data_IF_909191118645
#
_entry.id   IF_909191118645
#
_cell.length_a   1.000
_cell.length_b   1.000
_cell.length_c   1.000
_cell.angle_alpha   90.00
_cell.angle_beta   90.00
_cell.angle_gamma   90.00
#
_symmetry.space_group_name_H-M   'P 1'
#
loop_
_entity.id
_entity.type
_entity.pdbx_description
1 polymer ?
#
# COMPACT_ATOMS: atom_id res chain seq x y z
N UNK A 1 -1.16 -10.31 -50.41
CA UNK A 1 -1.57 -11.16 -49.42
C UNK A 1 -1.62 -11.23 -48.13
N UNK A 2 -2.88 -10.00 -47.36
CA UNK A 2 -2.69 -9.80 -46.26
C UNK A 2 -3.32 -10.69 -45.64
N UNK A 3 -2.57 -10.97 -44.97
CA UNK A 3 -2.54 -12.17 -43.37
C UNK A 3 -3.44 -11.22 -42.32
N UNK A 4 -4.75 -11.52 -42.61
CA UNK A 4 -5.63 -11.11 -41.07
C UNK A 4 -5.47 -11.41 -39.97
N UNK A 5 -5.03 -10.65 -38.79
CA UNK A 5 -4.71 -11.17 -37.42
C UNK A 5 -6.35 -11.62 -36.78
N UNK A 6 -6.93 -12.86 -36.46
CA UNK A 6 -8.28 -13.41 -36.36
C UNK A 6 -8.09 -12.57 -34.44
N UNK A 7 -8.50 -11.65 -34.09
CA UNK A 7 -8.99 -11.39 -32.78
C UNK A 7 -9.65 -12.96 -32.28
N UNK A 8 -9.23 -12.81 -30.91
CA UNK A 8 -9.70 -13.98 -30.05
C UNK A 8 -10.64 -13.59 -29.33
N UNK A 9 -11.72 -13.28 -29.33
CA UNK A 9 -12.59 -12.81 -28.30
C UNK A 9 -12.81 -13.55 -26.92
N UNK A 10 -12.77 -12.74 -25.97
CA UNK A 10 -12.46 -13.41 -24.24
C UNK A 10 -13.68 -14.87 -24.21
N UNK A 11 -14.78 -14.58 -24.64
CA UNK A 11 -16.19 -15.13 -25.00
C UNK A 11 -15.29 -16.63 -25.09
N UNK A 12 -14.85 -16.87 -26.54
CA UNK A 12 -14.61 -17.84 -26.96
C UNK A 12 -13.21 -18.70 -26.23
N UNK A 13 -12.11 -17.19 -25.86
CA UNK A 13 -11.17 -18.10 -25.09
C UNK A 13 -11.41 -18.51 -23.80
N UNK A 14 -12.92 -18.17 -23.03
CA UNK A 14 -13.12 -19.21 -21.74
C UNK A 14 -14.06 -20.33 -22.74
N UNK A 15 -14.91 -20.41 -23.48
CA UNK A 15 -15.56 -21.76 -23.59
C UNK A 15 -14.49 -22.60 -24.72
N UNK A 16 -13.66 -22.30 -24.88
CA UNK A 16 -12.26 -23.49 -25.30
C UNK A 16 -11.69 -24.32 -24.02
N UNK A 17 -11.63 -23.62 -22.45
CA UNK A 17 -11.07 -23.83 -21.42
C UNK A 17 -12.08 -24.61 -21.24
N UNK A 18 -13.75 -24.15 -21.06
CA UNK A 18 -14.34 -25.22 -20.43
C UNK A 18 -14.82 -26.50 -20.75
N UNK A 19 -14.70 -26.66 -22.43
CA UNK A 19 -14.87 -27.67 -22.89
C UNK A 19 -13.63 -28.84 -22.92
N UNK A 20 -12.50 -28.43 -22.37
CA UNK A 20 -11.51 -29.11 -22.06
C UNK A 20 -11.47 -30.03 -20.87
N UNK A 21 -12.42 -29.46 -20.05
CA UNK A 21 -12.41 -30.32 -18.67
C UNK A 21 -12.93 -31.14 -18.74
N UNK A 22 -13.62 -31.60 -19.37
CA UNK A 22 -14.45 -33.25 -19.13
C UNK A 22 -13.75 -34.44 -19.58
N UNK A 23 -12.58 -34.76 -19.68
CA UNK A 23 -11.88 -35.82 -20.13
C UNK A 23 -10.21 -36.19 -19.22
N UNK A 24 -10.34 -35.55 -18.01
CA UNK A 24 -9.16 -35.92 -16.98
C UNK A 24 -9.39 -35.80 -15.58
N UNK A 25 -10.50 -36.47 -15.35
CA UNK A 25 -11.06 -36.98 -13.90
C UNK A 25 -10.49 -37.82 -13.26
N UNK A 26 -9.66 -38.50 -14.17
CA UNK A 26 -8.76 -39.67 -13.21
C UNK A 26 -7.17 -39.35 -13.31
N UNK A 27 -6.64 -38.58 -13.42
CA UNK A 27 -5.28 -37.93 -13.23
C UNK A 27 -4.55 -36.98 -11.95
N UNK A 28 -5.09 -36.61 -11.33
CA UNK A 28 -4.98 -35.63 -9.85
C UNK A 28 -5.04 -36.22 -8.94
N UNK A 29 -4.87 -37.80 -8.42
CA UNK A 29 -4.76 -37.96 -7.44
C UNK A 29 -3.34 -38.66 -7.24
N UNK A 30 -2.25 -37.25 -6.22
CA UNK A 30 -1.56 -37.51 -6.06
C UNK A 30 -0.02 -35.93 -6.74
N UNK A 31 -0.92 -34.53 -5.75
CA UNK A 31 0.24 -33.92 -5.63
C UNK A 31 -0.43 -32.65 -4.94
N UNK A 32 -1.02 -33.12 -3.78
CA UNK A 32 -0.81 -32.05 -2.78
C UNK A 32 0.09 -31.20 -2.88
N UNK A 33 0.55 -30.21 -2.76
CA UNK A 33 1.78 -29.33 -2.74
C UNK A 33 1.12 -28.86 -1.20
N UNK A 34 1.69 -29.37 -0.18
CA UNK A 34 1.83 -29.25 1.05
C UNK A 34 2.09 -27.53 0.70
N UNK A 35 1.05 -26.91 1.09
CA UNK A 35 1.33 -25.25 1.35
C UNK A 35 1.70 -25.19 2.80
N UNK A 36 2.97 -25.34 2.44
CA UNK A 36 4.00 -25.16 3.32
C UNK A 36 3.37 -23.60 3.52
N UNK A 37 2.66 -23.01 4.43
CA UNK A 37 2.42 -21.99 4.97
C UNK A 37 3.89 -21.30 5.17
N UNK A 38 5.00 -21.29 4.29
CA UNK A 38 5.88 -20.23 4.83
C UNK A 38 5.74 -19.15 5.96
N UNK A 39 5.19 -19.67 7.49
CA UNK A 39 5.92 -18.80 8.48
C UNK A 39 7.14 -19.02 8.61
N UNK A 40 8.19 -18.89 7.22
CA UNK A 40 9.19 -18.40 7.39
C UNK A 40 9.18 -17.36 8.23
N UNK A 41 9.40 -17.25 9.74
CA UNK A 41 10.30 -16.33 10.06
C UNK A 41 11.02 -15.71 9.24
N UNK A 42 10.74 -14.44 8.83
CA UNK A 42 12.25 -13.20 8.35
C UNK A 42 12.49 -13.07 8.98
N UNK A 43 13.99 -14.10 9.80
CA UNK A 43 15.06 -13.84 10.30
C UNK A 43 16.05 -13.33 9.67
N UNK A 44 16.16 -12.70 8.06
CA UNK A 44 16.99 -12.33 7.87
C UNK A 44 17.10 -10.78 8.39
N UNK A 45 17.94 -10.32 8.05
CA UNK A 45 17.87 -8.68 7.80
C UNK A 45 17.09 -7.89 6.29
N UNK A 46 16.13 -7.25 7.06
CA UNK A 46 15.77 -6.86 5.78
C UNK A 46 16.44 -5.42 4.94
N UNK A 47 17.00 -6.07 3.61
CA UNK A 47 17.98 -5.20 3.11
C UNK A 47 17.22 -3.55 3.40
N UNK A 48 18.05 -2.53 3.36
CA UNK A 48 17.88 -0.92 3.36
C UNK A 48 18.27 -0.39 2.16
N UNK A 49 18.72 -1.16 0.63
CA UNK A 49 19.27 -0.73 -0.33
C UNK A 49 18.77 -1.19 -1.53
N UNK A 50 17.54 -1.94 -0.79
CA UNK A 50 16.66 -2.42 -2.16
C UNK A 50 15.37 -2.15 -2.51
N UNK A 51 14.96 -0.44 -2.17
CA UNK A 51 14.16 0.11 -2.31
C UNK A 51 13.70 0.56 -4.27
N UNK A 52 12.92 0.58 -5.00
CA UNK A 52 13.23 0.53 -6.72
C UNK A 52 12.77 2.56 -6.47
N UNK A 53 12.67 3.43 -7.17
CA UNK A 53 12.71 4.54 -7.26
C UNK A 53 12.28 5.11 -9.09
N UNK A 54 11.09 5.83 -8.93
CA UNK A 54 10.88 6.48 -10.20
C UNK A 54 11.62 7.94 -9.98
N UNK A 55 12.02 8.47 -10.82
CA UNK A 55 12.36 9.48 -11.11
C UNK A 55 11.39 11.08 -11.68
N UNK A 56 10.83 11.77 -11.23
CA UNK A 56 10.05 12.47 -11.82
C UNK A 56 10.93 13.67 -12.91
N UNK A 57 11.05 13.80 -14.46
CA UNK A 57 11.47 14.28 -15.02
C UNK A 57 11.89 15.75 -15.24
N UNK A 58 10.76 16.37 -14.71
CA UNK A 58 10.85 17.91 -14.39
C UNK A 58 11.69 18.49 -13.33
N UNK A 59 11.93 17.15 -12.54
CA UNK A 59 12.36 18.09 -10.82
C UNK A 59 13.61 17.19 -10.50
N UNK A 60 14.01 16.09 -11.22
CA UNK A 60 15.01 15.29 -10.91
C UNK A 60 14.65 14.41 -9.64
N UNK A 61 13.59 14.51 -8.90
CA UNK A 61 13.18 13.78 -7.34
C UNK A 61 13.06 12.51 -7.60
N UNK A 62 13.49 11.77 -6.67
CA UNK A 62 13.16 10.24 -6.88
C UNK A 62 12.53 9.74 -5.74
N UNK A 63 11.06 9.34 -5.98
CA UNK A 63 10.41 8.88 -5.19
C UNK A 63 10.34 7.39 -5.53
N UNK A 64 9.87 6.84 -3.86
CA UNK A 64 9.75 5.66 -4.10
C UNK A 64 8.48 4.89 -4.54
N UNK A 65 8.78 3.76 -5.12
CA UNK A 65 7.47 3.40 -6.22
C UNK A 65 6.58 2.49 -4.83
N UNK A 66 7.13 2.36 -3.88
CA UNK A 66 6.21 1.65 -2.95
C UNK A 66 5.66 2.88 -1.49
N UNK A 67 4.66 3.11 -1.37
CA UNK A 67 4.45 4.69 -0.92
C UNK A 67 3.60 4.07 0.63
N UNK A 68 3.91 4.97 1.90
CA UNK A 68 2.93 4.48 2.85
C UNK A 68 1.32 5.29 3.31
N UNK A 69 0.56 4.69 3.80
CA UNK A 69 -0.63 4.74 3.05
C UNK A 69 -1.02 5.08 4.71
N UNK A 70 -1.46 6.36 5.13
CA UNK A 70 -1.70 7.09 6.61
C UNK A 70 -3.16 6.89 7.06
N UNK A 71 -3.89 5.99 5.73
CA UNK A 71 -5.72 6.07 6.94
C UNK A 71 -5.79 4.96 7.52
N UNK A 72 -5.05 4.32 8.03
CA UNK A 72 -5.25 3.36 8.72
C UNK A 72 -3.57 3.41 9.84
N UNK A 73 -3.87 4.32 10.71
CA UNK A 73 -2.42 3.99 11.77
C UNK A 73 -3.17 3.76 12.58
N UNK A 74 -1.80 2.92 13.29
CA UNK A 74 -1.83 1.96 14.83
C UNK A 74 -2.88 3.05 15.73
N UNK A 75 -3.52 2.33 16.59
CA UNK A 75 -4.58 3.07 17.81
C UNK A 75 -4.29 2.19 18.64
N UNK A 76 -4.76 2.84 20.03
CA UNK A 76 -4.22 1.94 21.55
C UNK A 76 -5.62 1.43 21.82
N UNK A 77 -5.28 0.19 22.02
CA UNK A 77 -6.73 -0.39 22.51
C UNK A 77 -6.86 0.28 24.14
N UNK A 78 -8.02 0.45 24.39
CA UNK A 78 -8.78 0.99 24.92
C UNK A 78 -10.04 -0.13 25.69
N UNK A 79 -9.91 -0.53 26.99
CA UNK A 79 -10.89 -1.60 27.15
C UNK A 79 -12.54 -1.29 27.11
N UNK A 80 -12.77 -2.45 26.50
CA UNK A 80 -14.37 -1.99 26.03
C UNK A 80 -15.06 -1.33 24.53
N UNK A 81 -13.87 -0.58 23.63
CA UNK A 81 -13.98 -0.52 22.40
C UNK A 81 -13.12 -1.17 21.29
N UNK A 82 -13.73 -2.13 20.30
CA UNK A 82 -13.12 -2.21 19.40
C UNK A 82 -12.39 -1.41 18.58
N UNK A 83 -10.98 -1.31 18.20
CA UNK A 83 -10.88 -0.12 17.58
C UNK A 83 -10.59 1.07 18.44
N UNK A 84 -9.58 1.45 19.18
CA UNK A 84 -8.83 2.28 19.83
C UNK A 84 -9.11 3.84 18.98
N UNK A 85 -10.19 4.75 19.88
CA UNK A 85 -10.11 6.19 19.42
C UNK A 85 -8.85 7.00 19.26
N UNK A 86 -7.28 6.58 19.82
CA UNK A 86 -6.61 7.45 20.10
C UNK A 86 -5.07 6.48 19.22
N UNK A 87 -4.75 7.58 18.43
CA UNK A 87 -3.58 6.90 17.67
C UNK A 87 -2.21 6.48 18.44
N UNK A 88 -1.92 5.86 18.48
CA UNK A 88 -0.52 5.40 18.82
C UNK A 88 0.66 5.87 18.52
N UNK A 89 0.71 7.24 19.14
CA UNK A 89 1.85 7.92 17.99
C UNK A 89 3.12 7.04 18.38
N UNK A 90 3.56 6.34 18.97
CA UNK A 90 4.95 6.15 19.56
C UNK A 90 5.24 4.93 18.22
N UNK A 91 4.12 4.30 18.57
CA UNK A 91 3.96 3.01 17.48
C UNK A 91 4.33 3.80 15.68
N UNK A 92 3.37 4.24 15.43
CA UNK A 92 3.61 5.55 14.28
C UNK A 92 4.80 5.93 14.02
N UNK A 93 5.64 6.74 14.88
CA UNK A 93 6.65 7.68 15.36
C UNK A 93 7.80 5.85 14.71
N UNK A 94 8.12 4.99 15.12
CA UNK A 94 8.77 3.65 14.92
C UNK A 94 8.54 3.38 13.32
N UNK A 95 7.16 2.99 13.02
CA UNK A 95 7.33 2.67 11.63
C UNK A 95 7.68 3.56 10.81
N UNK A 96 7.04 5.08 10.73
CA UNK A 96 7.89 5.79 9.46
C UNK A 96 9.48 5.83 9.83
N UNK A 97 10.26 6.25 11.13
CA UNK A 97 11.59 5.97 11.21
C UNK A 97 11.49 4.59 10.13
N UNK A 98 11.18 3.30 10.82
CA UNK A 98 11.58 1.76 9.70
C UNK A 98 11.58 2.12 8.54
N UNK A 99 10.06 2.67 7.69
CA UNK A 99 10.09 2.94 6.39
C UNK A 99 10.91 3.70 6.01
N UNK A 100 11.60 4.91 6.56
CA UNK A 100 12.66 5.70 5.96
C UNK A 100 14.20 5.30 5.89
N UNK A 101 14.08 4.57 6.91
CA UNK A 101 15.46 3.46 7.02
C UNK A 101 15.58 2.39 6.09
N UNK A 102 14.50 2.31 5.39
CA UNK A 102 14.30 1.05 4.11
C UNK A 102 14.17 1.85 2.92
N UNK A 103 14.21 3.21 2.59
CA UNK A 103 14.26 3.67 1.34
C UNK A 103 13.03 4.22 1.02
N UNK A 104 11.92 3.76 1.75
CA UNK A 104 10.27 4.22 1.55
C UNK A 104 10.85 6.02 1.53
N UNK A 105 10.21 6.79 1.13
CA UNK A 105 10.19 8.22 1.30
C UNK A 105 8.79 9.27 0.72
N UNK A 106 7.65 8.08 0.36
CA UNK A 106 6.75 8.68 0.22
C UNK A 106 4.90 8.57 0.91
N UNK A 107 4.55 9.39 1.85
CA UNK A 107 3.85 9.05 2.53
C UNK A 107 2.22 9.41 2.06
N UNK A 108 1.41 8.83 2.28
CA UNK A 108 -0.08 9.58 2.04
C UNK A 108 -0.99 9.99 2.72
N UNK A 109 -1.53 10.93 3.10
CA UNK A 109 -2.41 11.36 4.43
C UNK A 109 -3.72 11.95 3.67
N UNK A 110 -4.82 12.46 4.54
CA UNK A 110 -5.92 13.11 4.22
C UNK A 110 -6.26 13.68 5.77
N UNK A 111 -6.90 14.64 5.43
CA UNK A 111 -7.60 15.46 6.47
C UNK A 111 -9.14 14.62 7.18
N UNK A 112 -9.49 13.53 6.28
CA UNK A 112 -10.42 12.34 6.49
C UNK A 112 -9.97 11.41 7.35
N UNK A 113 -8.60 11.04 7.10
CA UNK A 113 -7.95 9.84 7.77
C UNK A 113 -8.03 9.84 9.26
N UNK A 114 -7.95 8.52 9.92
CA UNK A 114 -8.13 8.81 11.63
C UNK A 114 -8.99 9.33 12.59
N UNK A 115 -10.61 10.04 11.47
CA UNK A 115 -11.24 10.17 12.27
C UNK A 115 -10.50 11.94 12.20
N UNK A 116 -9.87 12.37 11.32
CA UNK A 116 -9.05 13.79 11.57
C UNK A 116 -7.72 13.63 12.24
N UNK A 117 -7.12 12.86 12.35
CA UNK A 117 -6.19 12.72 13.15
C UNK A 117 -4.58 12.24 12.61
N UNK A 118 -4.92 11.74 10.98
CA UNK A 118 -3.55 11.56 10.51
C UNK A 118 -2.70 12.05 9.97
N UNK A 119 -3.25 13.30 9.43
CA UNK A 119 -2.17 14.73 9.07
C UNK A 119 -1.26 14.80 10.59
N UNK A 120 -2.16 14.95 11.73
CA UNK A 120 -1.03 15.84 12.68
C UNK A 120 -0.39 14.46 13.80
N UNK A 121 -0.30 13.37 13.23
CA UNK A 121 0.21 12.11 13.78
C UNK A 121 2.09 12.48 12.79
N UNK A 122 0.81 11.96 11.11
CA UNK A 122 2.34 11.81 10.53
C UNK A 122 2.89 13.10 10.18
N UNK A 123 2.73 14.24 10.99
CA UNK A 123 3.13 15.69 10.68
C UNK A 123 4.53 15.63 12.32
N UNK A 124 3.94 14.92 13.70
CA UNK A 124 4.41 14.96 14.58
C UNK A 124 5.99 13.71 14.23
N UNK A 125 5.29 12.70 13.63
CA UNK A 125 6.09 11.61 13.25
C UNK A 125 7.38 12.13 12.12
N UNK A 126 6.97 12.62 10.80
CA UNK A 126 8.28 13.30 10.13
C UNK A 126 8.88 14.34 10.60
N UNK A 127 8.07 14.99 11.43
CA UNK A 127 8.93 16.41 12.14
C UNK A 127 10.47 15.97 12.52
N UNK A 128 10.28 14.98 12.80
CA UNK A 128 11.79 14.49 13.70
C UNK A 128 12.70 13.77 12.23
N UNK A 129 12.31 14.24 10.99
CA UNK A 129 13.53 13.69 10.11
C UNK A 129 13.54 14.46 9.39
N UNK A 130 14.98 14.82 8.89
CA UNK A 130 15.06 16.16 7.29
C UNK A 130 14.06 16.21 6.35
N UNK A 131 13.45 17.30 5.97
CA UNK A 131 12.08 17.59 5.61
C UNK A 131 12.40 17.35 3.74
N UNK A 132 14.03 17.18 3.61
CA UNK A 132 13.92 16.87 1.92
C UNK A 132 14.46 15.06 1.60
N UNK A 133 14.07 14.36 2.85
CA UNK A 133 14.12 12.84 2.76
C UNK A 133 12.58 12.27 2.99
N UNK A 134 11.92 13.21 2.42
CA UNK A 134 10.53 12.60 2.50
C UNK A 134 9.50 13.53 1.46
N UNK A 135 8.38 13.01 0.85
CA UNK A 135 7.34 13.44 0.25
C UNK A 135 6.38 12.75 0.86
N UNK A 136 5.37 13.98 1.19
CA UNK A 136 4.48 13.55 1.64
C UNK A 136 3.10 14.14 0.54
N UNK A 137 2.19 13.11 0.42
CA UNK A 137 1.14 14.04 -0.23
C UNK A 137 -0.56 14.43 0.66
N UNK A 138 -1.10 14.89 1.02
CA UNK A 138 -2.42 14.88 1.71
C UNK A 138 -3.88 15.56 0.52
N UNK A 139 -4.76 15.22 0.72
CA UNK A 139 -6.12 15.98 0.15
C UNK A 139 -6.77 17.19 0.17
N UNK A 140 -7.63 17.52 -0.46
CA UNK A 140 -8.68 18.47 -0.86
C UNK A 140 -9.55 17.51 -0.32
N UNK A 141 -10.16 17.46 1.07
CA UNK A 141 -11.48 17.06 1.06
C UNK A 141 -12.51 18.24 1.43
N UNK A 142 -13.82 17.70 0.12
CA UNK A 142 -14.89 18.49 0.51
C UNK A 142 -15.99 17.79 0.96
N UNK A 143 -16.15 16.89 2.28
CA UNK A 143 -16.84 16.18 2.34
C UNK A 143 -17.79 17.15 3.36
N UNK A 144 -16.65 17.96 4.03
CA UNK A 144 -17.78 19.10 4.90
C UNK A 144 -17.23 20.81 3.98
N UNK A 145 -18.60 21.40 4.32
CA UNK A 145 -18.93 22.35 3.86
C UNK A 145 -17.53 23.36 4.64
N UNK A 146 -16.99 23.31 5.83
CA UNK A 146 -16.01 24.43 6.15
C UNK A 146 -14.65 24.27 5.20
N UNK A 147 -14.63 23.02 4.25
CA UNK A 147 -13.30 23.09 3.53
C UNK A 147 -13.72 23.55 2.30
N UNK A 148 -14.44 24.00 1.57
CA UNK A 148 -15.02 25.15 0.64
C UNK A 148 -14.65 26.10 0.60
N UNK A 149 -14.04 26.92 1.54
CA UNK A 149 -13.52 27.76 1.61
C UNK A 149 -12.67 28.15 1.69
N UNK A 150 -11.43 29.26 1.25
CA UNK A 150 -10.39 29.51 1.28
C UNK A 150 -9.80 29.94 2.76
N UNK A 151 -10.82 30.24 3.36
CA UNK A 151 -11.04 30.79 5.29
C UNK A 151 -10.95 29.36 5.71
N UNK A 152 -11.01 28.00 5.21
CA UNK A 152 -11.20 27.05 6.21
C UNK A 152 -9.86 26.22 6.39
#
# INVERSE_FOLDING_TARGET
>A
MEKTKKDMDRRKFLKLLGAGAAVTSSAFYGCHPERKTASGSLSGEIPTDKMTYRTNPSTGDKVSILGYGCMRLPTIEKEGKEGGDEIDQEMVNRQVDYALAHGLNYFDTSPAYCKGRSERAMGIALSRHPRKSYFIATKLSNFAPATWSREA
#
